data_IF_447531300287
#
_entry.id   IF_447531300287
#
_cell.length_a   1.000
_cell.length_b   1.000
_cell.length_c   1.000
_cell.angle_alpha   90.00
_cell.angle_beta   90.00
_cell.angle_gamma   90.00
#
_symmetry.space_group_name_H-M   'P 1'
#
loop_
_entity.id
_entity.type
_entity.pdbx_description
1 polymer ?
#
# COMPACT_ATOMS: atom_id res chain seq x y z
N UNK A 1 -22.22 -18.24 -5.74
CA UNK A 1 -22.01 -16.97 -6.74
C UNK A 1 -21.04 -16.51 -6.55
N UNK A 2 -19.98 -17.14 -6.87
CA UNK A 2 -18.64 -16.41 -6.68
C UNK A 2 -18.49 -14.80 -7.67
N UNK A 3 -18.37 -14.35 -6.51
CA UNK A 3 -18.83 -12.69 -6.50
C UNK A 3 -17.68 -12.03 -7.80
N UNK A 4 -17.67 -11.37 -9.05
CA UNK A 4 -16.88 -11.01 -9.61
C UNK A 4 -15.62 -9.73 -9.46
N UNK A 5 -16.05 -9.26 -7.83
CA UNK A 5 -14.84 -8.95 -7.19
C UNK A 5 -13.41 -9.95 -7.26
N UNK A 6 -13.91 -10.75 -6.85
CA UNK A 6 -12.77 -11.80 -6.06
C UNK A 6 -11.94 -12.37 -7.30
N UNK A 7 -12.66 -12.60 -8.26
CA UNK A 7 -11.67 -12.71 -9.30
C UNK A 7 -10.64 -11.18 -9.97
N UNK A 8 -11.02 -10.19 -10.08
CA UNK A 8 -10.29 -9.24 -10.27
C UNK A 8 -9.21 -8.92 -9.56
N UNK A 9 -9.45 -9.33 -7.75
CA UNK A 9 -7.78 -9.03 -6.77
C UNK A 9 -6.89 -9.81 -6.95
N UNK A 10 -7.25 -11.37 -7.42
CA UNK A 10 -5.80 -12.45 -7.67
C UNK A 10 -5.09 -11.92 -9.14
N UNK A 11 -6.14 -11.29 -10.17
CA UNK A 11 -5.52 -11.06 -11.18
C UNK A 11 -4.50 -9.94 -10.91
N UNK A 12 -4.87 -8.99 -9.79
CA UNK A 12 -4.34 -7.56 -10.07
C UNK A 12 -2.73 -7.86 -9.28
N UNK A 13 -3.22 -8.89 -8.38
CA UNK A 13 -1.70 -9.52 -7.08
C UNK A 13 -1.00 -9.88 -7.93
N UNK A 14 -1.32 -10.78 -9.20
CA UNK A 14 0.00 -11.37 -9.98
C UNK A 14 0.59 -10.22 -10.70
N UNK A 15 -0.45 -9.18 -11.08
CA UNK A 15 0.19 -8.70 -12.37
C UNK A 15 1.26 -7.74 -11.42
N UNK A 16 0.90 -7.59 -10.50
CA UNK A 16 2.05 -6.94 -9.31
C UNK A 16 3.53 -7.22 -8.83
N UNK A 17 3.32 -8.39 -8.50
CA UNK A 17 4.13 -9.41 -8.42
C UNK A 17 4.68 -9.71 -9.14
N UNK A 18 4.57 -9.47 -10.44
CA UNK A 18 5.29 -9.68 -11.67
C UNK A 18 5.91 -8.39 -12.19
N UNK A 19 5.44 -7.59 -11.86
CA UNK A 19 5.52 -6.10 -12.33
C UNK A 19 6.79 -5.56 -11.64
N UNK A 20 6.80 -6.20 -10.58
CA UNK A 20 7.65 -5.40 -8.79
C UNK A 20 8.84 -6.36 -8.85
N UNK A 21 8.73 -7.59 -9.29
CA UNK A 21 9.83 -8.54 -8.73
C UNK A 21 9.61 -8.94 -7.49
N UNK A 22 8.66 -8.56 -6.70
CA UNK A 22 8.68 -8.70 -5.09
C UNK A 22 7.04 -9.67 -4.67
N UNK A 23 7.08 -10.27 -3.72
CA UNK A 23 6.36 -11.18 -2.92
C UNK A 23 4.58 -10.23 -2.72
N UNK A 24 3.85 -10.09 -2.97
CA UNK A 24 3.07 -9.01 -2.29
C UNK A 24 1.74 -10.11 -2.56
N UNK A 25 1.05 -9.48 -1.64
CA UNK A 25 -0.20 -9.89 -1.29
C UNK A 25 -1.50 -8.31 -0.52
N UNK A 26 -2.41 -8.81 -1.74
CA UNK A 26 -3.34 -7.73 -1.19
C UNK A 26 -4.39 -7.96 0.23
N UNK A 27 -4.71 -7.01 1.18
CA UNK A 27 -5.35 -7.72 1.86
C UNK A 27 -6.52 -6.72 1.84
N UNK A 28 -6.51 -5.50 1.81
CA UNK A 28 -7.66 -4.29 1.52
C UNK A 28 -7.09 -3.15 -0.01
N UNK A 29 -8.02 -2.90 -0.88
CA UNK A 29 -7.93 -1.92 -1.70
C UNK A 29 -9.17 -1.27 -1.42
N UNK A 30 -9.22 0.24 -1.26
CA UNK A 30 -9.94 1.27 -1.39
C UNK A 30 -9.19 2.71 -2.00
N UNK A 31 -9.16 2.33 -3.40
CA UNK A 31 -8.28 3.31 -4.45
C UNK A 31 -8.10 2.94 -5.42
N UNK A 32 -8.33 4.08 -6.66
CA UNK A 32 -7.96 3.34 -7.97
C UNK A 32 -6.85 2.85 -8.46
N UNK A 33 -6.51 1.90 -9.54
CA UNK A 33 -5.55 0.48 -9.94
C UNK A 33 -4.41 2.11 -10.27
N UNK A 34 -4.38 2.71 -10.78
CA UNK A 34 -3.18 3.85 -11.00
C UNK A 34 -2.45 4.70 -10.25
N UNK A 35 -3.52 4.82 -9.06
CA UNK A 35 -3.18 5.22 -7.68
C UNK A 35 -2.17 4.05 -6.77
N UNK A 36 -2.95 2.92 -7.24
CA UNK A 36 -2.50 1.79 -6.49
C UNK A 36 -0.73 0.90 -7.46
N UNK A 37 -0.90 1.11 -8.12
CA UNK A 37 0.36 0.97 -8.89
C UNK A 37 1.51 2.13 -8.85
N UNK A 38 1.21 3.26 -8.43
CA UNK A 38 2.08 4.44 -8.13
C UNK A 38 2.61 3.88 -6.51
N UNK A 39 1.54 3.67 -5.73
CA UNK A 39 2.11 3.24 -4.06
C UNK A 39 2.75 2.16 -4.45
N UNK A 40 2.90 1.51 -4.86
CA UNK A 40 3.35 -0.26 -5.12
C UNK A 40 5.07 0.17 -5.54
N UNK A 41 4.99 1.02 -6.39
CA UNK A 41 6.27 1.53 -6.93
C UNK A 41 7.13 2.27 -6.42
N UNK A 42 6.69 3.07 -5.60
CA UNK A 42 7.00 4.04 -4.89
C UNK A 42 7.24 2.42 -3.21
N UNK A 43 6.60 1.84 -2.79
CA UNK A 43 7.09 1.30 -1.45
C UNK A 43 7.94 0.36 -2.06
N UNK A 44 8.29 -0.31 -3.35
CA UNK A 44 8.85 -1.19 -3.57
C UNK A 44 10.74 -0.45 -3.66
N UNK A 45 10.00 0.96 -4.30
CA UNK A 45 11.33 2.07 -4.44
C UNK A 45 12.07 1.97 -3.06
N UNK A 46 11.41 2.26 -2.31
CA UNK A 46 11.93 2.60 -1.06
C UNK A 46 12.13 1.38 0.20
N UNK A 47 11.80 0.23 -0.35
CA UNK A 47 12.63 -1.20 -0.21
C UNK A 47 13.83 -1.60 -0.39
N UNK A 48 13.88 -1.27 -1.79
CA UNK A 48 15.74 -1.15 -2.44
C UNK A 48 16.88 -0.25 -1.27
N UNK A 49 16.00 0.95 -1.00
CA UNK A 49 16.61 1.94 -0.27
C UNK A 49 17.29 1.48 1.26
N UNK A 50 16.00 1.63 1.85
CA UNK A 50 16.22 1.39 3.22
C UNK A 50 15.72 0.10 3.88
N UNK A 51 16.23 -0.02 4.70
CA UNK A 51 16.19 -1.45 5.90
C UNK A 51 15.71 -1.01 7.27
N UNK A 52 15.26 -0.10 7.56
CA UNK A 52 14.48 0.27 9.28
C UNK A 52 12.81 0.48 8.80
N UNK A 53 12.33 0.12 9.07
CA UNK A 53 10.78 0.30 9.09
C UNK A 53 10.22 2.00 9.26
N UNK A 54 11.14 2.23 10.05
CA UNK A 54 10.46 3.79 10.26
C UNK A 54 11.17 5.03 9.27
N UNK A 55 12.10 4.45 8.92
CA UNK A 55 12.86 5.14 7.65
C UNK A 55 11.74 5.30 6.32
N UNK A 56 11.56 3.51 5.54
CA UNK A 56 10.67 3.52 4.76
C UNK A 56 8.84 4.19 4.88
N UNK A 57 8.73 3.74 5.48
CA UNK A 57 7.31 4.52 6.22
C UNK A 57 7.64 6.29 6.01
N UNK A 58 8.65 6.65 6.95
CA UNK A 58 9.07 8.33 6.57
C UNK A 58 8.67 8.79 5.41
N UNK A 59 9.46 8.00 4.35
CA UNK A 59 9.76 7.53 3.14
C UNK A 59 8.72 7.91 2.26
N UNK A 60 7.82 6.87 2.31
CA UNK A 60 6.59 6.63 1.55
C UNK A 60 5.32 7.76 1.84
N UNK A 61 5.61 7.99 2.86
CA UNK A 61 4.46 9.19 3.07
C UNK A 61 4.54 10.54 2.92
N UNK A 62 6.28 10.94 3.06
CA UNK A 62 6.38 12.51 2.33
C UNK A 62 6.87 12.09 0.90
N UNK A 63 6.56 11.13 -0.23
CA UNK A 63 6.80 10.99 -1.58
C UNK A 63 5.38 10.90 -1.81
N UNK A 64 4.18 10.52 -0.93
CA UNK A 64 2.64 10.46 -1.40
C UNK A 64 2.21 11.79 -0.67
N UNK A 65 2.49 12.79 0.12
CA UNK A 65 2.05 14.17 0.53
C UNK A 65 2.36 15.02 -1.05
N UNK A 66 4.18 14.64 -1.17
CA UNK A 66 4.33 15.65 -2.78
C UNK A 66 3.32 15.24 -3.44
N UNK A 67 2.70 13.93 -3.83
CA UNK A 67 2.20 13.67 -4.96
C UNK A 67 0.79 13.64 -5.26
N UNK A 68 -0.02 13.40 -4.09
CA UNK A 68 -1.31 12.92 -3.63
C UNK A 68 -2.23 13.74 -2.63
N UNK A 69 -1.51 15.01 -2.09
CA UNK A 69 -1.74 15.94 -1.29
C UNK A 69 -1.91 15.06 0.34
N UNK A 70 -1.47 16.04 1.17
CA UNK A 70 -1.40 15.53 2.66
C UNK A 70 -2.91 15.34 3.25
N UNK A 71 -3.01 14.99 4.23
CA UNK A 71 -2.10 14.41 4.97
C UNK A 71 -2.21 12.55 4.74
N UNK A 72 -1.03 12.47 4.02
CA UNK A 72 -1.04 10.50 3.73
C UNK A 72 -0.31 9.67 5.21
N UNK A 73 -0.82 8.97 5.53
CA UNK A 73 -0.31 8.06 7.19
C UNK A 73 0.71 6.49 6.25
N UNK A 74 1.34 6.20 6.89
CA UNK A 74 1.80 5.14 6.59
C UNK A 74 2.08 4.34 7.72
N UNK A 75 1.62 2.98 8.16
CA UNK A 75 2.14 2.12 9.17
C UNK A 75 2.65 0.77 8.82
N UNK A 76 3.85 0.35 8.96
CA UNK A 76 4.88 -0.96 8.40
C UNK A 76 5.13 -1.52 9.99
N UNK A 77 4.78 -2.63 9.67
CA UNK A 77 5.63 -3.85 10.76
C UNK A 77 4.90 -4.99 10.47
N UNK A 78 5.51 -6.13 11.42
CA UNK A 78 5.15 -7.48 11.20
C UNK A 78 4.05 -7.93 11.82
N UNK A 79 3.61 -7.31 12.59
CA UNK A 79 2.57 -7.84 13.57
C UNK A 79 1.91 -6.19 14.16
N UNK A 80 0.63 -5.58 13.67
CA UNK A 80 0.12 -4.43 14.18
C UNK A 80 -1.46 -4.58 14.05
N UNK A 81 -2.44 -4.08 14.81
CA UNK A 81 -3.59 -3.74 14.98
C UNK A 81 -3.93 -2.27 14.79
N UNK A 82 -4.93 -1.94 13.73
CA UNK A 82 -5.43 -0.65 13.56
C UNK A 82 -6.84 -0.38 13.45
N UNK A 83 -7.23 0.71 14.25
CA UNK A 83 -9.00 1.18 13.87
C UNK A 83 -8.66 2.49 13.80
N UNK A 84 -8.67 2.85 12.77
CA UNK A 84 -8.52 4.10 11.95
C UNK A 84 -9.65 4.60 10.89
N UNK A 85 -9.53 6.02 10.97
CA UNK A 85 -11.04 7.01 9.85
C UNK A 85 -10.08 7.41 8.73
N UNK A 86 -10.65 7.22 7.61
CA UNK A 86 -9.69 7.48 6.45
C UNK A 86 -10.31 8.30 5.18
N UNK A 87 -10.08 8.78 4.52
CA UNK A 87 -11.26 8.97 3.52
C UNK A 87 -11.29 8.10 2.27
N UNK A 88 -12.42 7.96 1.75
CA UNK A 88 -12.98 7.04 0.88
C UNK A 88 -11.90 7.16 -0.57
N UNK A 89 -11.64 6.20 -1.23
CA UNK A 89 -11.01 6.21 -2.36
C UNK A 89 -9.41 6.28 -1.82
N UNK A 90 -8.98 6.38 -1.02
CA UNK A 90 -7.20 6.66 -0.33
C UNK A 90 -6.70 5.74 0.68
N UNK A 91 -7.61 4.40 0.04
CA UNK A 91 -6.54 3.57 1.42
C UNK A 91 -6.37 1.90 0.84
N UNK A 92 -5.08 1.49 1.66
CA UNK A 92 -4.53 0.17 0.88
C UNK A 92 -3.92 -0.71 2.24
N UNK A 93 -4.21 -1.79 2.17
CA UNK A 93 -3.52 -2.76 2.95
C UNK A 93 -3.01 -3.78 2.41
N UNK A 94 -1.36 -4.32 2.39
CA UNK A 94 -1.07 -5.25 1.73
C UNK A 94 0.16 -5.66 2.94
N UNK A 95 0.84 -6.43 2.32
CA UNK A 95 1.90 -7.47 2.81
C UNK A 95 3.47 -7.52 1.73
N UNK A 96 4.14 -7.54 2.00
CA UNK A 96 5.57 -7.44 1.35
C UNK A 96 6.86 -7.84 2.26
N UNK A 97 7.75 -8.13 2.00
CA UNK A 97 9.09 -9.02 2.45
C UNK A 97 8.46 -9.50 3.86
N UNK A 98 7.40 -10.00 4.46
CA UNK A 98 7.27 -10.32 5.44
C UNK A 98 6.65 -9.02 6.42
N UNK A 99 6.15 -8.37 6.27
CA UNK A 99 6.02 -6.76 6.60
C UNK A 99 4.18 -6.23 6.09
N UNK A 100 3.50 -6.09 7.14
CA UNK A 100 2.08 -5.30 6.67
C UNK A 100 2.42 -3.87 6.58
N UNK A 101 1.99 -3.15 5.26
CA UNK A 101 1.92 -1.76 5.24
C UNK A 101 0.45 -1.48 5.19
N UNK A 102 -0.15 -0.89 6.00
CA UNK A 102 -1.18 0.13 5.78
C UNK A 102 -0.79 1.61 5.23
N UNK A 103 -1.44 2.11 4.41
CA UNK A 103 -1.21 3.23 3.91
C UNK A 103 -2.83 4.34 3.36
N UNK A 104 -3.07 5.07 4.21
CA UNK A 104 -4.61 5.66 3.57
C UNK A 104 -4.18 7.57 3.73
N UNK A 105 -5.11 8.00 3.32
CA UNK A 105 -5.04 9.40 3.64
C UNK A 105 -6.30 9.53 4.65
N UNK A 106 -5.85 10.45 5.65
CA UNK A 106 -6.74 10.95 6.50
C UNK A 106 -7.66 11.85 6.47
N UNK A 107 -9.04 11.56 6.87
CA UNK A 107 -9.94 12.66 6.60
C UNK A 107 -9.52 13.96 7.89
N UNK A 108 -9.77 15.51 7.31
CA UNK A 108 -9.64 16.58 7.72
C UNK A 108 -11.26 16.89 8.56
#
# INVERSE_FOLDING_TARGET
>A
MENGCEKNFKALEETLKKELKRDVQLCSLDMNISMLRDVMKITSSMLDIYNEEREIAKAIKLTLDAKYLPPWHCIIGRKFCSQVVFEEGYSVFFTAENKGFLIFRGRH
#
